data_IF_365427525382
#
_entry.id   IF_365427525382
#
_cell.length_a   1.000
_cell.length_b   1.000
_cell.length_c   1.000
_cell.angle_alpha   90.00
_cell.angle_beta   90.00
_cell.angle_gamma   90.00
#
_symmetry.space_group_name_H-M   'P 1'
#
loop_
_entity.id
_entity.type
_entity.pdbx_description
1 polymer ?
#
# COMPACT_ATOMS: atom_id res chain seq x y z
N UNK A 1 -7.88 -1.02 17.83
CA UNK A 1 -6.73 -0.71 16.31
C UNK A 1 -6.47 1.17 16.54
N UNK A 2 -5.31 1.31 16.57
CA UNK A 2 -5.01 2.71 16.86
C UNK A 2 -6.10 3.40 16.39
N UNK A 3 -6.71 5.11 16.35
CA UNK A 3 -7.31 5.69 15.35
C UNK A 3 -6.50 6.40 14.51
N UNK A 4 -5.33 6.51 14.39
CA UNK A 4 -4.17 6.94 13.63
C UNK A 4 -4.22 6.62 12.42
N UNK A 5 -4.12 5.17 12.07
CA UNK A 5 -4.23 3.98 11.06
C UNK A 5 -5.54 4.07 10.20
N UNK A 6 -6.35 5.23 10.41
CA UNK A 6 -7.46 5.40 9.77
C UNK A 6 -8.02 6.76 9.14
N UNK A 7 -7.17 8.00 9.30
CA UNK A 7 -6.78 9.15 9.09
C UNK A 7 -6.20 9.55 7.62
N UNK A 8 -6.18 10.38 7.01
CA UNK A 8 -5.76 10.54 5.90
C UNK A 8 -4.33 11.14 6.47
N UNK A 9 -3.55 10.42 5.40
CA UNK A 9 -1.72 10.18 6.30
C UNK A 9 -0.87 11.43 5.64
N UNK A 10 -1.38 12.38 5.13
CA UNK A 10 -0.59 13.81 4.05
C UNK A 10 0.16 15.20 5.28
N UNK A 11 -0.40 15.26 6.33
CA UNK A 11 -0.15 15.90 7.78
C UNK A 11 0.60 15.32 8.71
N UNK A 12 0.83 13.82 8.66
CA UNK A 12 1.69 13.28 9.36
C UNK A 12 3.45 14.04 9.57
N UNK A 13 3.58 14.15 10.83
CA UNK A 13 5.50 14.70 11.03
C UNK A 13 5.70 13.31 10.54
N UNK A 14 6.97 13.23 10.33
CA UNK A 14 8.22 12.42 9.93
C UNK A 14 8.35 11.38 11.17
N UNK A 15 8.24 11.87 12.58
CA UNK A 15 8.16 11.06 13.63
C UNK A 15 6.92 10.28 13.58
N UNK A 16 5.83 10.97 13.48
CA UNK A 16 4.71 10.00 13.47
C UNK A 16 4.80 8.81 12.57
N UNK A 17 4.85 9.40 11.26
CA UNK A 17 5.21 8.07 10.00
C UNK A 17 5.58 7.43 10.14
N UNK A 18 7.08 7.68 11.24
CA UNK A 18 8.27 6.40 11.66
C UNK A 18 6.98 5.59 12.37
N UNK A 19 6.87 6.17 13.07
CA UNK A 19 5.74 4.95 14.32
C UNK A 19 4.98 4.78 14.00
N UNK A 20 3.57 4.63 12.61
CA UNK A 20 3.21 4.13 12.31
C UNK A 20 3.64 3.54 11.35
N UNK A 21 5.06 3.32 10.40
CA UNK A 21 5.63 2.13 9.67
C UNK A 21 5.86 1.22 10.37
N UNK A 22 6.60 1.45 11.42
CA UNK A 22 7.06 0.61 12.56
C UNK A 22 5.83 -0.64 13.24
N UNK A 23 4.64 -0.15 12.95
CA UNK A 23 3.82 -0.85 13.30
C UNK A 23 3.14 -1.72 12.32
N UNK A 24 3.89 -1.95 11.02
CA UNK A 24 3.83 -2.72 9.65
C UNK A 24 3.97 -4.16 9.74
N UNK A 25 5.19 -4.81 10.41
CA UNK A 25 5.24 -6.22 10.57
C UNK A 25 3.87 -6.65 11.92
N UNK A 26 4.06 -5.99 12.63
CA UNK A 26 2.94 -6.79 13.76
C UNK A 26 1.80 -6.71 13.14
N UNK A 27 1.32 -5.44 12.43
CA UNK A 27 -0.19 -5.45 11.72
C UNK A 27 -0.13 -6.54 10.41
N UNK A 28 0.62 -6.58 9.62
CA UNK A 28 1.41 -7.73 8.87
C UNK A 28 0.92 -9.44 9.10
N UNK A 29 1.75 -9.74 10.62
CA UNK A 29 1.78 -10.90 10.87
C UNK A 29 0.23 -10.96 11.33
N UNK A 30 -0.14 -10.43 11.75
CA UNK A 30 -2.12 -10.56 12.76
C UNK A 30 -2.42 -10.81 11.61
N UNK A 31 -2.61 -10.14 10.58
CA UNK A 31 -3.60 -10.36 9.20
C UNK A 31 -2.92 -11.20 8.01
N UNK A 32 -2.45 -12.15 8.31
CA UNK A 32 -2.01 -13.02 6.86
C UNK A 32 -2.48 -12.84 5.30
N UNK A 33 -1.77 -13.39 4.21
CA UNK A 33 -1.67 -12.72 3.45
C UNK A 33 -3.59 -13.72 2.39
N UNK A 34 -3.32 -14.48 3.62
CA UNK A 34 -4.86 -15.90 2.76
C UNK A 34 -6.34 -15.11 3.39
N UNK A 35 -7.41 -14.58 2.66
CA UNK A 35 -8.07 -15.20 2.83
C UNK A 35 -8.12 -16.28 1.60
N UNK A 36 -8.05 -17.78 2.61
CA UNK A 36 -7.25 -18.66 1.84
C UNK A 36 -8.16 -19.11 1.33
N UNK A 37 -7.98 -19.30 -0.01
CA UNK A 37 -8.54 -20.84 -0.74
C UNK A 37 -8.35 -22.22 -0.30
N UNK A 38 -8.01 -22.03 1.15
CA UNK A 38 -8.34 -23.05 1.94
C UNK A 38 -9.78 -22.85 2.97
N UNK A 39 -10.83 -23.48 3.33
CA UNK A 39 -11.80 -22.91 3.11
C UNK A 39 -11.85 -22.93 5.65
N UNK A 40 -10.71 -23.56 5.42
CA UNK A 40 -10.32 -23.53 6.95
C UNK A 40 -9.69 -23.04 7.67
N UNK A 41 -8.83 -21.96 6.75
CA UNK A 41 -7.94 -21.35 7.42
C UNK A 41 -9.03 -19.99 7.14
N UNK A 42 -9.75 -19.79 6.50
CA UNK A 42 -10.83 -18.70 7.04
C UNK A 42 -11.56 -18.60 8.17
N UNK A 43 -11.80 -19.51 8.88
CA UNK A 43 -11.82 -19.74 10.24
C UNK A 43 -11.08 -19.23 11.36
N UNK A 44 -9.91 -18.99 10.95
CA UNK A 44 -9.00 -18.33 12.36
C UNK A 44 -8.34 -17.37 11.72
N UNK A 45 -9.01 -16.58 10.64
CA UNK A 45 -8.46 -15.22 10.02
C UNK A 45 -9.49 -14.26 10.08
N UNK A 46 -9.04 -13.25 11.26
CA UNK A 46 -10.13 -12.27 11.60
C UNK A 46 -10.85 -11.58 10.44
N UNK A 47 -12.11 -11.37 10.68
CA UNK A 47 -13.39 -10.75 9.69
C UNK A 47 -12.75 -9.99 8.84
N UNK A 48 -12.89 -9.80 7.40
CA UNK A 48 -13.18 -8.50 6.82
C UNK A 48 -13.80 -7.47 7.46
N UNK A 49 -13.12 -6.03 8.03
CA UNK A 49 -13.61 -4.98 8.21
C UNK A 49 -12.97 -4.19 6.81
N UNK A 50 -13.78 -3.11 6.54
CA UNK A 50 -13.64 -2.11 5.77
C UNK A 50 -12.09 -1.49 6.30
N UNK A 51 -12.39 -1.14 7.57
CA UNK A 51 -11.05 -0.16 8.36
C UNK A 51 -9.91 -1.22 7.65
N UNK A 52 -9.64 -2.18 7.67
CA UNK A 52 -7.96 -3.02 7.39
C UNK A 52 -7.82 -2.41 6.13
N UNK A 53 -8.24 -2.30 5.11
CA UNK A 53 -7.95 -1.82 3.28
C UNK A 53 -7.30 -0.39 4.08
N UNK A 54 -8.15 -0.05 4.48
CA UNK A 54 -7.63 1.57 4.87
C UNK A 54 -6.58 1.84 5.86
N UNK A 55 -6.17 0.41 6.62
CA UNK A 55 -5.47 0.48 7.42
C UNK A 55 -3.90 0.40 6.45
N UNK A 56 -4.09 -0.43 5.43
CA UNK A 56 -3.06 -0.89 4.83
C UNK A 56 -2.51 0.01 3.01
N UNK A 57 -3.47 0.64 3.47
CA UNK A 57 -3.02 1.94 2.65
C UNK A 57 -2.70 3.21 2.92
N UNK A 58 -2.97 3.51 4.18
CA UNK A 58 -2.26 4.28 5.20
C UNK A 58 -1.07 3.70 5.59
N UNK A 59 -0.58 2.48 5.96
CA UNK A 59 0.67 1.78 6.32
C UNK A 59 1.60 1.50 4.70
N UNK A 60 1.19 1.70 3.79
CA UNK A 60 1.63 2.24 2.20
C UNK A 60 2.37 3.57 2.34
N UNK A 61 1.81 4.34 2.16
CA UNK A 61 1.98 5.95 2.49
C UNK A 61 2.94 6.41 3.74
N UNK A 62 2.86 5.49 4.66
CA UNK A 62 3.99 5.63 5.97
C UNK A 62 5.28 5.09 5.45
N UNK A 63 5.07 3.44 5.22
CA UNK A 63 6.30 3.14 4.96
C UNK A 63 7.35 3.85 3.76
N UNK A 64 6.40 3.85 2.29
CA UNK A 64 6.93 5.09 1.56
C UNK A 64 7.83 6.02 2.02
N UNK A 65 7.20 6.63 2.95
CA UNK A 65 7.86 7.95 3.50
C UNK A 65 9.19 7.87 4.44
N UNK A 66 9.29 6.28 5.03
CA UNK A 66 9.98 6.19 5.79
C UNK A 66 11.32 4.93 5.23
N UNK A 67 11.14 4.62 3.76
CA UNK A 67 11.84 3.86 3.09
C UNK A 67 11.67 2.24 3.69
N UNK A 68 10.61 2.25 4.58
CA UNK A 68 9.93 0.36 4.50
C UNK A 68 9.51 -0.03 3.35
N UNK A 69 9.89 -0.50 2.51
CA UNK A 69 9.22 -0.81 1.09
C UNK A 69 8.89 -2.40 1.11
N UNK A 70 9.49 -2.79 1.89
CA UNK A 70 9.48 -4.31 1.88
C UNK A 70 8.16 -4.58 2.60
N UNK A 71 7.90 -3.54 3.47
CA UNK A 71 6.38 -3.48 4.20
C UNK A 71 5.04 -2.91 3.68
N UNK A 72 5.73 -2.57 2.84
CA UNK A 72 4.84 -1.52 1.75
C UNK A 72 3.92 -1.95 0.30
N UNK A 73 5.36 -3.56 -0.06
CA UNK A 73 4.69 -4.36 -1.26
C UNK A 73 4.03 -5.09 -0.66
N UNK A 74 4.33 -6.04 0.85
CA UNK A 74 3.20 -6.39 1.26
C UNK A 74 1.96 -5.73 2.10
N UNK A 75 1.43 -4.99 2.00
CA UNK A 75 0.24 -4.29 2.04
C UNK A 75 0.18 -4.36 0.63
N UNK A 76 0.33 -3.73 -0.54
CA UNK A 76 -0.10 -4.00 -1.60
C UNK A 76 -0.66 -5.11 -2.33
N UNK A 77 0.61 -6.24 -2.14
CA UNK A 77 -0.24 -7.47 -2.53
C UNK A 77 -1.54 -8.01 -1.72
N UNK A 78 -1.68 -7.47 -0.22
CA UNK A 78 -2.91 -7.68 0.18
C UNK A 78 -4.13 -7.06 -0.25
N UNK A 79 -3.70 -5.66 -0.82
CA UNK A 79 -4.74 -4.95 -2.00
C UNK A 79 -5.07 -5.20 -3.11
N UNK A 80 -3.98 -5.77 -3.76
CA UNK A 80 -4.49 -6.65 -5.15
C UNK A 80 -5.18 -7.82 -4.96
N UNK A 81 -4.86 -8.86 -4.13
CA UNK A 81 -5.27 -10.04 -3.56
C UNK A 81 -6.75 -9.66 -3.50
N UNK A 82 -7.57 -8.61 -3.21
CA UNK A 82 -8.66 -8.40 -2.70
C UNK A 82 -9.24 -7.31 -3.70
N UNK A 83 -8.64 -6.64 -4.67
CA UNK A 83 -9.42 -5.16 -5.67
C UNK A 83 -9.19 -5.97 -7.21
N UNK A 84 -7.82 -6.49 -7.04
CA UNK A 84 -7.38 -6.80 -8.08
C UNK A 84 -6.19 -6.06 -8.84
N UNK A 85 -5.40 -6.39 -9.44
CA UNK A 85 -4.09 -5.61 -10.27
C UNK A 85 -4.60 -4.71 -11.15
N UNK A 86 -5.80 -3.90 -11.73
CA UNK A 86 -6.19 -3.50 -12.38
C UNK A 86 -6.95 -2.51 -11.95
N UNK A 87 -7.22 -2.22 -10.31
CA UNK A 87 -7.88 -1.38 -10.18
C UNK A 87 -7.01 0.21 -9.67
N UNK A 88 -7.55 1.17 -9.95
CA UNK A 88 -7.26 2.45 -10.38
C UNK A 88 -6.06 2.85 -9.27
N UNK A 89 -6.90 2.62 -7.84
CA UNK A 89 -6.61 3.21 -6.73
C UNK A 89 -5.17 2.06 -6.35
N UNK A 90 -5.10 1.00 -6.41
CA UNK A 90 -4.29 -0.28 -6.45
C UNK A 90 -2.62 -0.10 -7.22
N UNK A 91 -3.17 0.56 -8.36
CA UNK A 91 -1.93 1.13 -9.74
C UNK A 91 -1.24 1.88 -9.21
N UNK A 92 -2.07 2.84 -8.90
CA UNK A 92 -1.65 4.20 -7.96
C UNK A 92 -0.38 4.14 -6.94
N UNK A 93 -1.08 2.48 -5.79
CA UNK A 93 -0.06 2.90 -4.61
C UNK A 93 1.33 1.84 -5.50
N UNK A 94 1.30 0.90 -6.51
CA UNK A 94 2.13 0.60 -6.73
C UNK A 94 3.08 1.07 -7.42
N UNK A 95 2.42 2.32 -7.97
CA UNK A 95 3.55 3.60 -8.52
C UNK A 95 3.98 4.33 -7.51
N UNK A 96 3.77 4.67 -6.49
CA UNK A 96 3.94 5.11 -5.10
C UNK A 96 4.93 4.74 -4.68
N UNK A 97 5.33 2.76 -4.59
CA UNK A 97 6.36 2.13 -4.00
C UNK A 97 7.47 2.02 -4.74
N UNK A 98 6.62 2.24 -6.10
CA UNK A 98 8.51 2.15 -7.10
C UNK A 98 8.79 3.59 -7.00
N UNK A 99 8.45 4.55 -7.09
CA UNK A 99 8.98 5.84 -6.78
C UNK A 99 10.11 6.13 -5.51
N UNK A 100 8.94 5.82 -4.38
CA UNK A 100 10.23 5.43 -3.17
C UNK A 100 11.26 4.29 -2.97
N UNK A 101 10.80 3.06 -4.34
CA UNK A 101 11.65 2.36 -4.16
C UNK A 101 13.20 3.05 -5.65
N UNK A 102 12.99 3.79 -6.46
CA UNK A 102 13.71 3.98 -7.20
C UNK A 102 15.23 4.45 -6.43
N UNK A 103 16.89 3.69 -6.61
CA UNK A 103 17.21 4.24 -6.09
C UNK A 103 18.36 5.65 -6.87
N UNK A 104 17.79 5.81 -7.89
CA UNK A 104 18.31 7.09 -8.94
C UNK A 104 17.44 7.99 -9.49
N UNK A 105 17.85 8.79 -10.41
CA UNK A 105 17.64 9.68 -11.15
C UNK A 105 16.83 8.68 -12.03
N UNK A 106 17.71 8.08 -12.98
CA UNK A 106 17.27 7.10 -14.38
C UNK A 106 15.94 6.50 -14.41
N UNK A 107 15.94 5.62 -12.87
CA UNK A 107 15.02 4.73 -12.62
C UNK A 107 13.59 5.87 -12.41
N UNK A 108 13.55 7.22 -11.91
CA UNK A 108 12.63 7.34 -11.64
C UNK A 108 12.12 8.49 -13.23
N UNK A 109 13.03 8.83 -13.84
CA UNK A 109 12.59 9.59 -15.22
C UNK A 109 11.98 7.96 -15.79
N UNK A 110 12.57 6.64 -16.02
CA UNK A 110 11.82 5.82 -16.63
C UNK A 110 10.55 5.16 -16.18
N UNK A 111 10.26 6.06 -14.43
CA UNK A 111 8.48 5.61 -13.70
C UNK A 111 7.73 6.19 -14.75
N UNK A 112 8.39 7.61 -14.78
CA UNK A 112 7.86 8.87 -15.25
C UNK A 112 7.26 8.58 -16.69
N UNK A 113 8.01 7.83 -17.69
CA UNK A 113 7.50 7.57 -19.13
C UNK A 113 6.92 6.18 -18.84
N UNK A 114 6.66 5.44 -18.04
CA UNK A 114 5.40 3.97 -17.96
C UNK A 114 4.21 5.02 -17.78
N UNK A 115 4.70 6.04 -16.54
CA UNK A 115 3.13 6.84 -16.72
C UNK A 115 2.19 7.25 -17.64
N UNK A 116 3.51 7.93 -18.34
CA UNK A 116 2.94 8.99 -19.93
C UNK A 116 1.96 7.71 -20.50
N UNK A 117 2.63 6.57 -20.51
CA UNK A 117 2.26 5.69 -21.51
C UNK A 117 1.17 4.51 -20.79
N UNK A 118 0.97 4.56 -19.57
CA UNK A 118 -0.55 4.13 -18.85
C UNK A 118 -1.52 5.18 -19.25
N UNK A 119 -1.10 6.51 -18.82
CA UNK A 119 -1.93 7.80 -18.50
C UNK A 119 -2.46 8.53 -19.53
N UNK A 120 -1.49 8.55 -20.82
CA UNK A 120 -1.81 8.95 -21.85
C UNK A 120 -3.13 8.75 -22.99
N UNK A 121 -2.84 7.40 -22.52
CA UNK A 121 -4.95 7.21 -23.75
C UNK A 121 -6.24 7.76 -23.16
N UNK A 122 -5.93 7.71 -21.76
CA UNK A 122 -7.18 8.23 -21.03
C UNK A 122 -6.99 9.58 -20.13
N UNK A 123 -7.79 11.09 -20.93
CA UNK A 123 -7.61 12.08 -20.79
C UNK A 123 -8.42 12.89 -19.53
N UNK A 124 -8.51 11.71 -19.20
CA UNK A 124 -9.87 11.97 -18.00
C UNK A 124 -9.61 13.21 -16.58
N UNK A 125 -8.25 12.99 -16.37
CA UNK A 125 -7.20 13.75 -15.33
C UNK A 125 -6.65 15.24 -16.16
N UNK A 126 -7.06 14.96 -17.20
CA UNK A 126 -6.39 16.64 -17.93
C UNK A 126 -7.38 17.61 -18.11
#
# INVERSE_FOLDING_TARGET
MAPVLTRPQGHLSPADALHLAQQAPTILKNNPRAFASNPLLALFTAAETPEIWVVYENLILACCRTGDTDSAYQCLERLVTRFGIDNERVRAFQGLIKEAAADNQGEIVQLLMEYDTILGPDNTNI
#
